data_IF_551902155209
#
_entry.id   IF_551902155209
#
_cell.length_a   1.000
_cell.length_b   1.000
_cell.length_c   1.000
_cell.angle_alpha   90.00
_cell.angle_beta   90.00
_cell.angle_gamma   90.00
#
_symmetry.space_group_name_H-M   'P 1'
#
loop_
_entity.id
_entity.type
_entity.pdbx_description
1 polymer ?
#
# COMPACT_ATOMS: atom_id res chain seq x y z
N UNK A 1 -6.31 1.85 2.91
CA UNK A 1 -5.51 2.80 3.69
C UNK A 1 -7.20 3.87 4.38
N UNK A 2 -8.10 3.70 4.31
CA UNK A 2 -8.95 4.60 4.95
C UNK A 2 -10.12 3.49 5.64
N UNK A 3 -9.90 1.93 6.21
CA UNK A 3 -10.53 0.86 6.94
C UNK A 3 -9.78 1.21 8.26
N UNK A 4 -10.62 2.15 9.10
CA UNK A 4 -9.81 2.48 10.95
C UNK A 4 -9.32 1.26 11.63
N UNK A 5 -10.12 0.12 11.04
CA UNK A 5 -9.77 -0.50 12.13
C UNK A 5 -8.74 -1.44 11.72
N UNK A 6 -8.47 -1.66 10.20
CA UNK A 6 -7.87 -2.65 9.40
C UNK A 6 -5.97 -1.57 9.76
N UNK A 7 -6.67 -0.30 9.42
CA UNK A 7 -5.07 0.54 9.63
C UNK A 7 -4.60 0.05 11.32
N UNK A 8 -5.62 0.33 12.14
CA UNK A 8 -5.06 0.00 13.30
C UNK A 8 -4.38 -1.43 13.74
N UNK A 9 -5.07 -1.89 13.02
CA UNK A 9 -3.99 -4.09 13.13
C UNK A 9 -2.80 -3.50 12.54
N UNK A 10 -2.60 -2.71 11.47
CA UNK A 10 -1.22 -2.47 10.39
C UNK A 10 -0.32 -2.09 11.40
N UNK A 11 -1.47 -1.33 11.83
CA UNK A 11 0.02 0.10 12.54
C UNK A 11 0.37 -0.65 14.00
N UNK A 12 -0.55 -1.66 14.89
CA UNK A 12 -0.11 -2.08 16.14
C UNK A 12 1.35 -3.01 15.66
N UNK A 13 0.99 -3.70 14.31
CA UNK A 13 1.93 -4.83 13.95
C UNK A 13 3.21 -4.26 13.37
N UNK A 14 3.14 -3.26 13.03
CA UNK A 14 4.26 -2.70 12.41
C UNK A 14 5.11 -1.73 13.80
N UNK A 15 4.45 -1.53 14.85
CA UNK A 15 5.06 -1.04 15.93
C UNK A 15 5.83 -2.13 17.04
N UNK A 16 5.64 -3.43 16.81
CA UNK A 16 5.76 -4.28 17.76
C UNK A 16 6.91 -4.51 16.29
N UNK A 17 7.29 -5.01 15.23
CA UNK A 17 8.63 -5.25 14.40
C UNK A 17 9.67 -4.37 14.09
N UNK A 18 8.93 -2.85 14.31
CA UNK A 18 10.08 -1.72 14.74
C UNK A 18 10.97 -1.74 15.67
N UNK A 19 10.13 -2.31 16.94
CA UNK A 19 11.31 -2.54 18.13
C UNK A 19 12.05 -3.90 18.11
N UNK A 20 12.65 -4.09 17.08
CA UNK A 20 13.49 -5.26 16.65
C UNK A 20 14.42 -4.43 16.46
N UNK A 21 15.95 -4.72 17.93
CA UNK A 21 16.73 -3.99 17.04
C UNK A 21 18.09 -5.10 16.44
N UNK A 22 18.34 -4.21 14.98
CA UNK A 22 19.57 -5.34 14.92
C UNK A 22 20.98 -4.70 15.10
N UNK A 23 21.56 -5.72 15.30
CA UNK A 23 22.85 -5.86 15.78
C UNK A 23 23.76 -6.62 14.89
N UNK A 24 25.16 -5.76 14.79
CA UNK A 24 25.83 -7.02 14.16
C UNK A 24 26.81 -7.47 14.81
N UNK A 25 26.86 -9.07 14.95
CA UNK A 25 28.19 -9.69 15.96
C UNK A 25 28.95 -10.33 14.74
N UNK A 26 30.15 -10.20 15.37
CA UNK A 26 31.36 -10.93 14.60
C UNK A 26 31.26 -12.66 14.26
N UNK A 27 31.58 -12.85 13.39
CA UNK A 27 31.31 -14.32 12.90
C UNK A 27 31.77 -15.48 13.81
N UNK A 28 33.40 -15.01 14.28
CA UNK A 28 34.21 -15.61 15.39
C UNK A 28 34.70 -14.41 16.69
N UNK A 29 35.54 -15.16 16.94
CA UNK A 29 36.70 -13.98 17.76
C UNK A 29 37.91 -13.96 17.44
N UNK A 30 37.90 -14.00 16.41
CA UNK A 30 39.23 -13.56 15.64
C UNK A 30 39.48 -12.05 16.07
N UNK A 31 40.38 -11.74 15.67
CA UNK A 31 40.76 -9.68 15.56
C UNK A 31 40.14 -9.22 14.13
N UNK A 32 40.41 -10.44 13.17
CA UNK A 32 39.65 -9.80 11.77
C UNK A 32 38.33 -10.09 11.75
N UNK A 33 37.38 -11.22 11.95
CA UNK A 33 36.18 -10.66 12.35
C UNK A 33 35.71 -9.66 13.22
N UNK A 34 36.17 -9.32 13.97
CA UNK A 34 35.57 -7.68 15.16
C UNK A 34 36.10 -6.79 14.14
N UNK A 35 37.17 -7.07 13.43
CA UNK A 35 37.40 -5.15 12.28
C UNK A 35 36.54 -5.34 11.68
N UNK A 36 36.06 -6.72 10.90
CA UNK A 36 34.78 -6.54 9.57
C UNK A 36 33.50 -6.56 9.96
N UNK A 37 33.37 -6.72 11.64
CA UNK A 37 31.74 -6.66 12.23
C UNK A 37 31.61 -4.74 12.49
N UNK A 38 33.03 -4.34 13.00
CA UNK A 38 33.31 -2.58 13.37
C UNK A 38 33.05 -2.15 11.94
N UNK A 39 33.23 -2.68 10.92
CA UNK A 39 33.44 -1.97 9.48
C UNK A 39 31.53 -2.16 9.12
N UNK A 40 31.16 -3.01 9.72
CA UNK A 40 29.64 -3.45 8.98
C UNK A 40 28.77 -2.16 10.08
N UNK A 41 29.20 -2.25 11.14
CA UNK A 41 28.41 -1.16 11.70
C UNK A 41 28.56 0.03 11.59
N UNK A 42 30.18 0.33 11.28
CA UNK A 42 29.98 1.69 10.82
C UNK A 42 29.85 2.58 9.64
N UNK A 43 28.81 1.23 8.63
CA UNK A 43 28.55 1.51 7.00
C UNK A 43 27.11 1.70 7.64
N UNK A 44 27.02 1.25 8.44
CA UNK A 44 25.10 1.25 8.66
C UNK A 44 25.15 2.45 9.24
N UNK A 45 26.16 2.92 10.31
CA UNK A 45 25.80 4.25 10.74
C UNK A 45 26.30 5.22 10.22
N UNK A 46 26.72 5.46 8.55
CA UNK A 46 27.09 6.07 7.97
C UNK A 46 26.46 6.55 7.20
N UNK A 47 25.05 5.98 6.73
CA UNK A 47 23.88 5.88 5.63
C UNK A 47 23.28 7.88 5.77
N UNK A 48 22.47 7.90 4.75
CA UNK A 48 22.01 9.42 4.94
C UNK A 48 20.73 9.06 5.28
N UNK A 49 19.77 7.79 5.44
CA UNK A 49 19.18 7.81 6.41
C UNK A 49 19.36 7.00 7.85
N UNK A 50 18.45 6.14 8.47
CA UNK A 50 18.26 5.26 9.81
C UNK A 50 18.38 4.42 9.30
N UNK A 51 18.68 3.25 9.94
CA UNK A 51 18.17 1.94 9.48
C UNK A 51 16.65 1.56 9.89
N UNK A 52 16.36 2.10 11.22
CA UNK A 52 15.07 2.17 11.78
C UNK A 52 13.84 2.81 10.59
N UNK A 53 13.90 3.30 9.34
CA UNK A 53 13.42 3.88 8.36
C UNK A 53 13.33 3.30 7.90
N UNK A 54 14.72 2.52 7.31
CA UNK A 54 14.57 1.35 6.28
C UNK A 54 14.03 0.43 6.68
N UNK A 55 13.66 -0.16 8.09
CA UNK A 55 12.99 -1.29 8.67
C UNK A 55 11.65 -0.98 8.56
N UNK A 56 10.87 0.93 9.01
CA UNK A 56 9.85 1.35 8.32
C UNK A 56 9.12 0.83 6.85
N UNK A 57 9.86 1.09 6.07
CA UNK A 57 9.72 1.27 4.05
C UNK A 57 9.69 0.02 4.44
N UNK A 58 10.49 -1.45 4.84
CA UNK A 58 10.77 -3.39 4.38
C UNK A 58 9.68 -3.34 5.08
N UNK A 59 8.76 -3.03 6.29
CA UNK A 59 7.48 -3.50 6.90
C UNK A 59 6.36 -2.99 5.92
N UNK A 60 6.24 -2.63 4.54
CA UNK A 60 5.44 -2.05 3.61
C UNK A 60 5.24 -3.42 2.60
N UNK A 61 6.07 -4.24 2.65
CA UNK A 61 6.05 -5.90 2.31
C UNK A 61 4.58 -6.44 2.79
N UNK A 62 4.56 -6.37 4.14
CA UNK A 62 3.20 -7.03 4.67
C UNK A 62 1.38 -6.38 3.68
N UNK A 63 1.85 -5.39 3.39
CA UNK A 63 0.65 -4.67 2.56
C UNK A 63 0.74 -5.06 1.40
N UNK A 64 1.88 -5.09 0.53
CA UNK A 64 2.03 -5.41 -0.72
C UNK A 64 2.83 -6.69 -1.30
N UNK A 65 2.67 -7.42 -0.13
CA UNK A 65 3.52 -8.81 -0.25
C UNK A 65 5.22 -8.60 -0.79
N UNK A 66 5.56 -7.50 -0.72
CA UNK A 66 6.52 -7.11 -1.61
C UNK A 66 7.05 -5.81 -0.98
N UNK A 67 8.56 -6.07 -0.93
CA UNK A 67 9.11 -4.68 -0.98
C UNK A 67 10.62 -4.62 -1.48
N UNK A 68 10.61 -3.78 -2.30
CA UNK A 68 11.94 -3.84 -3.22
C UNK A 68 12.64 -2.38 -3.24
N UNK A 69 14.37 -2.66 -2.76
CA UNK A 69 14.88 -1.72 -2.43
C UNK A 69 16.41 -1.52 -2.89
N UNK A 70 16.65 -0.52 -3.69
CA UNK A 70 18.12 -0.29 -4.12
C UNK A 70 19.35 0.22 -3.55
N UNK A 71 20.00 -0.23 -3.65
CA UNK A 71 21.21 0.07 -2.56
C UNK A 71 22.53 1.08 -3.44
N UNK A 72 22.44 2.13 -2.88
CA UNK A 72 22.93 3.17 -3.34
C UNK A 72 24.65 3.23 -2.66
N UNK A 73 25.77 2.72 -2.91
CA UNK A 73 26.86 3.09 -2.84
C UNK A 73 27.40 4.62 -2.71
N UNK A 74 28.52 4.47 -1.64
CA UNK A 74 29.11 5.42 -1.74
C UNK A 74 30.99 5.68 -1.28
N UNK A 75 31.77 6.01 -1.75
CA UNK A 75 32.83 5.81 -1.46
C UNK A 75 33.16 6.83 0.28
N UNK A 76 33.85 6.54 0.49
CA UNK A 76 34.12 7.01 1.88
C UNK A 76 35.08 7.64 1.88
N UNK A 77 35.07 9.15 1.60
CA UNK A 77 36.34 9.90 1.46
C UNK A 77 36.70 11.27 2.63
N UNK A 78 35.73 11.23 3.50
CA UNK A 78 35.36 12.23 4.60
C UNK A 78 34.72 13.31 4.34
N UNK A 79 34.16 14.20 5.57
CA UNK A 79 33.35 14.84 5.58
C UNK A 79 33.59 15.89 4.60
N UNK A 80 32.75 15.69 3.73
CA UNK A 80 32.42 17.12 2.66
C UNK A 80 31.26 18.09 2.69
N UNK A 81 31.06 18.85 2.55
CA UNK A 81 29.49 19.49 2.30
C UNK A 81 28.64 18.60 2.50
N UNK A 82 27.54 18.60 3.62
CA UNK A 82 26.81 17.21 3.96
C UNK A 82 25.37 17.30 2.60
N UNK A 83 25.82 18.12 1.84
CA UNK A 83 25.02 18.03 0.25
C UNK A 83 25.48 17.34 -0.53
N UNK A 84 27.08 17.01 -0.25
CA UNK A 84 27.48 16.25 -0.82
C UNK A 84 27.06 14.84 -1.15
N UNK A 85 26.56 13.85 -2.15
CA UNK A 85 26.82 12.27 -2.31
C UNK A 85 27.91 11.67 -1.91
N UNK A 86 28.94 11.91 -1.24
CA UNK A 86 30.17 11.97 -1.37
C UNK A 86 30.49 11.67 0.35
N UNK A 87 29.23 12.84 0.61
CA UNK A 87 29.41 12.58 2.31
C UNK A 87 29.60 11.52 3.45
N UNK A 88 30.95 11.31 4.29
CA UNK A 88 30.74 9.93 4.76
C UNK A 88 31.62 10.77 6.41
N UNK A 89 31.40 10.26 6.89
CA UNK A 89 32.03 10.27 8.87
C UNK A 89 33.07 9.70 8.63
N UNK A 90 33.85 8.83 7.56
CA UNK A 90 34.62 8.64 7.89
C UNK A 90 35.51 8.68 6.75
N UNK A 91 37.09 8.44 6.81
CA UNK A 91 38.14 9.00 5.29
C UNK A 91 39.04 7.49 5.28
N UNK A 92 38.46 6.17 5.19
CA UNK A 92 39.15 5.12 4.97
C UNK A 92 39.20 4.38 3.48
N UNK A 93 38.24 5.61 2.67
CA UNK A 93 38.61 5.01 1.47
C UNK A 93 37.83 3.81 0.94
N UNK A 94 37.27 3.34 2.02
CA UNK A 94 36.07 2.26 1.76
C UNK A 94 34.93 2.38 1.10
N UNK A 95 34.40 1.65 0.30
CA UNK A 95 33.10 1.63 0.14
C UNK A 95 32.54 1.47 1.10
N UNK A 96 31.29 2.26 1.18
CA UNK A 96 29.99 2.22 1.76
C UNK A 96 28.63 2.16 1.54
N UNK A 97 27.60 2.18 2.28
CA UNK A 97 26.37 2.81 1.62
C UNK A 97 25.88 3.81 1.90
N UNK A 98 25.68 4.63 0.80
CA UNK A 98 24.84 5.81 1.12
C UNK A 98 23.68 5.87 1.67
N UNK A 99 22.48 4.94 0.90
CA UNK A 99 21.16 4.80 0.95
C UNK A 99 20.52 3.79 0.66
N UNK A 100 19.70 3.20 1.02
CA UNK A 100 19.12 2.48 0.79
C UNK A 100 17.68 2.80 0.19
N UNK A 101 17.25 2.67 -1.13
CA UNK A 101 16.15 3.70 -1.58
C UNK A 101 15.39 2.39 -2.13
N UNK A 102 13.65 2.76 -1.19
CA UNK A 102 12.75 2.20 -1.52
C UNK A 102 12.10 2.23 -3.19
N UNK A 103 11.91 1.24 -3.73
CA UNK A 103 10.83 1.30 -4.77
C UNK A 103 9.30 1.00 -4.61
N UNK A 104 8.81 1.82 -4.54
CA UNK A 104 6.92 1.85 -4.81
C UNK A 104 6.88 0.95 -5.51
N UNK A 105 6.50 -0.39 -5.03
CA UNK A 105 5.69 -1.70 -5.21
C UNK A 105 4.58 -1.22 -6.28
N UNK A 106 3.74 -0.76 -6.20
CA UNK A 106 2.98 0.13 -7.47
C UNK A 106 3.75 0.73 -8.53
N UNK A 107 4.77 0.94 -8.73
CA UNK A 107 5.65 1.63 -9.77
C UNK A 107 6.25 0.07 -10.33
N UNK A 108 6.32 -1.22 -10.16
CA UNK A 108 7.14 -2.32 -10.50
C UNK A 108 6.22 -2.79 -11.77
N UNK A 109 6.72 -2.69 -13.06
CA UNK A 109 5.85 -3.11 -14.37
C UNK A 109 6.07 -4.92 -14.12
N UNK A 110 7.00 -5.00 -13.69
CA UNK A 110 7.82 -6.88 -13.95
C UNK A 110 8.52 -6.75 -13.25
N UNK A 111 8.86 -8.63 -12.71
CA UNK A 111 10.08 -9.16 -12.30
C UNK A 111 10.87 -9.57 -13.58
N UNK A 112 12.22 -9.62 -13.22
CA UNK A 112 13.28 -10.65 -14.42
C UNK A 112 13.44 -11.85 -13.50
N UNK A 113 12.56 -12.68 -14.11
CA UNK A 113 12.60 -13.67 -13.19
C UNK A 113 13.40 -15.06 -14.25
N UNK A 114 14.52 -15.35 -13.66
CA UNK A 114 15.15 -17.01 -14.48
C UNK A 114 14.22 -17.77 -15.03
N UNK A 115 13.59 -17.96 -15.86
CA UNK A 115 13.16 -19.25 -16.29
C UNK A 115 13.58 -20.94 -16.02
N UNK A 116 14.25 -21.01 -15.67
CA UNK A 116 14.98 -22.20 -15.68
C UNK A 116 15.65 -22.20 -13.91
N UNK A 117 15.89 -21.75 -12.99
CA UNK A 117 15.79 -22.00 -12.01
C UNK A 117 14.96 -20.97 -10.74
N UNK A 118 13.83 -20.15 -11.31
CA UNK A 118 12.85 -19.78 -10.65
C UNK A 118 13.68 -18.57 -9.92
N UNK A 119 14.76 -17.50 -10.58
CA UNK A 119 15.40 -16.73 -9.24
C UNK A 119 15.28 -15.37 -9.86
N UNK A 120 15.07 -14.68 -9.17
CA UNK A 120 14.66 -13.14 -9.15
C UNK A 120 15.84 -12.91 -9.60
N UNK A 121 16.30 -12.29 -10.59
CA UNK A 121 17.40 -11.38 -11.54
C UNK A 121 17.51 -9.78 -10.92
N UNK A 122 16.29 -9.18 -11.19
CA UNK A 122 15.58 -7.77 -11.15
C UNK A 122 14.21 -7.27 -11.13
N UNK A 123 14.12 -6.30 -11.48
CA UNK A 123 12.77 -5.56 -11.69
C UNK A 123 12.94 -4.37 -12.85
N UNK A 124 11.93 -4.34 -13.63
CA UNK A 124 11.47 -3.28 -13.90
C UNK A 124 10.74 -2.36 -13.79
N UNK A 125 10.70 -0.73 -13.71
CA UNK A 125 10.32 0.68 -12.80
C UNK A 125 9.92 0.63 -13.80
N UNK A 126 8.51 1.05 -14.04
CA UNK A 126 8.19 2.42 -14.68
C UNK A 126 7.30 3.66 -13.74
N UNK A 127 7.97 4.76 -13.71
CA UNK A 127 7.43 6.06 -13.17
C UNK A 127 6.95 6.67 -13.96
N UNK A 128 6.34 5.98 -15.09
CA UNK A 128 4.50 6.98 -15.64
C UNK A 128 6.15 8.58 -16.37
N UNK A 129 7.02 8.60 -16.16
CA UNK A 129 7.40 9.42 -16.88
C UNK A 129 7.90 8.90 -18.50
N UNK A 130 7.77 9.34 -19.47
CA UNK A 130 7.86 9.22 -20.81
C UNK A 130 9.39 8.08 -21.16
N UNK A 131 9.16 6.72 -21.57
CA UNK A 131 10.26 6.07 -22.08
C UNK A 131 10.95 5.42 -20.64
N UNK A 132 10.85 5.72 -19.50
CA UNK A 132 11.98 5.07 -18.96
C UNK A 132 11.37 3.49 -18.02
N UNK A 133 11.73 2.56 -18.58
CA UNK A 133 11.90 1.11 -18.05
C UNK A 133 12.63 1.08 -17.24
N UNK A 134 13.06 1.39 -16.11
CA UNK A 134 14.27 1.16 -15.52
C UNK A 134 14.37 0.00 -14.57
N UNK A 135 15.46 -0.97 -15.46
CA UNK A 135 15.85 -2.38 -14.90
C UNK A 135 16.91 -1.64 -13.65
N UNK A 136 16.59 -2.56 -12.47
CA UNK A 136 17.01 -2.54 -10.87
C UNK A 136 17.42 -4.11 -11.05
N UNK A 137 18.67 -4.44 -11.06
CA UNK A 137 19.46 -5.80 -11.01
C UNK A 137 19.26 -5.84 -9.27
N UNK A 138 19.23 -7.52 -9.11
CA UNK A 138 19.11 -8.14 -7.82
C UNK A 138 20.42 -8.26 -6.91
N UNK A 139 21.26 -7.97 -7.31
CA UNK A 139 22.77 -7.96 -6.84
C UNK A 139 22.84 -6.97 -6.12
N UNK A 140 22.72 -5.38 -6.91
CA UNK A 140 21.95 -4.15 -6.20
C UNK A 140 21.03 -3.96 -5.15
N UNK A 141 20.50 -5.13 -4.92
CA UNK A 141 19.10 -4.86 -4.38
C UNK A 141 18.92 -5.74 -3.22
N UNK A 142 17.92 -5.07 -2.22
CA UNK A 142 17.59 -5.97 -1.36
C UNK A 142 15.74 -6.15 -1.19
N UNK A 143 15.71 -7.31 -1.39
CA UNK A 143 14.51 -7.59 -1.47
C UNK A 143 13.65 -8.55 -0.51
N UNK A 144 12.60 -8.11 0.37
CA UNK A 144 11.82 -8.42 0.81
C UNK A 144 10.35 -9.23 0.29
N UNK A 145 9.75 -10.16 0.97
CA UNK A 145 8.71 -11.02 0.15
C UNK A 145 7.99 -11.81 1.22
N UNK A 146 7.20 -11.41 1.62
CA UNK A 146 6.06 -12.59 2.68
C UNK A 146 6.04 -13.87 1.88
N UNK A 147 5.10 -14.51 2.65
CA UNK A 147 5.18 -15.95 1.82
C UNK A 147 4.42 -15.88 0.50
N UNK A 148 5.66 -16.88 -0.47
CA UNK A 148 5.24 -16.70 -1.69
C UNK A 148 4.36 -17.76 -2.23
N UNK A 149 3.56 -18.09 -3.06
CA UNK A 149 2.97 -19.21 -3.86
C UNK A 149 3.27 -19.32 -4.83
N UNK A 150 3.24 -20.82 -5.34
CA UNK A 150 3.70 -21.47 -6.61
C UNK A 150 5.13 -20.43 -7.12
N UNK A 151 5.98 -19.60 -6.82
CA UNK A 151 7.24 -19.47 -7.01
C UNK A 151 6.86 -17.63 -7.30
N UNK A 152 5.61 -17.25 -7.45
CA UNK A 152 5.54 -15.65 -7.88
C UNK A 152 6.47 -15.08 -6.44
N UNK A 153 6.94 -13.98 -7.63
CA UNK A 153 8.36 -12.80 -6.87
C UNK A 153 7.35 -11.93 -6.03
N UNK A 154 6.04 -11.82 -6.20
CA UNK A 154 5.33 -10.42 -6.03
C UNK A 154 4.61 -10.75 -4.44
N UNK A 155 5.17 -11.93 -4.12
CA UNK A 155 4.38 -12.52 -2.73
C UNK A 155 2.88 -12.44 -2.28
N UNK A 156 2.50 -12.28 -1.31
CA UNK A 156 1.57 -12.38 -0.45
C UNK A 156 0.60 -11.34 0.15
N UNK A 157 0.41 -10.44 -0.12
CA UNK A 157 -0.28 -9.40 0.79
C UNK A 157 -1.03 -10.74 1.88
N UNK A 158 -1.07 -9.69 3.51
CA UNK A 158 -1.26 -10.12 4.31
C UNK A 158 -2.92 -10.09 4.47
N UNK A 159 -3.38 -8.87 3.91
CA UNK A 159 -4.17 -8.35 3.89
C UNK A 159 -5.08 -8.78 2.96
N UNK A 160 -4.66 -10.20 1.85
CA UNK A 160 -5.41 -10.62 1.08
C UNK A 160 -6.71 -11.89 1.41
N UNK A 161 -6.56 -12.38 2.75
CA UNK A 161 -7.84 -12.87 3.36
C UNK A 161 -8.93 -11.99 3.83
N UNK A 162 -8.66 -10.56 4.11
CA UNK A 162 -9.49 -10.20 4.24
C UNK A 162 -10.60 -9.11 3.43
N UNK A 163 -9.66 -9.41 2.46
CA UNK A 163 -10.66 -8.36 1.08
C UNK A 163 -11.72 -8.34 0.86
N UNK A 164 -12.48 -10.29 0.73
CA UNK A 164 -13.63 -10.52 1.14
C UNK A 164 -14.78 -9.39 1.64
N UNK A 165 -14.08 -9.90 2.85
CA UNK A 165 -15.12 -9.78 4.37
C UNK A 165 -14.93 -7.98 4.00
N UNK A 166 -14.25 -7.36 3.76
CA UNK A 166 -13.87 -5.98 3.69
C UNK A 166 -14.76 -5.18 2.40
N UNK A 167 -14.86 -5.91 1.44
CA UNK A 167 -15.77 -5.43 0.15
C UNK A 167 -17.26 -6.04 0.62
N UNK A 168 -17.31 -7.05 1.25
CA UNK A 168 -18.89 -6.99 1.32
C UNK A 168 -19.11 -5.91 2.80
N UNK A 169 -18.59 -5.94 3.72
CA UNK A 169 -18.89 -4.55 4.90
C UNK A 169 -18.87 -3.41 3.90
N UNK A 170 -18.11 -2.69 3.27
CA UNK A 170 -18.16 -1.51 2.38
C UNK A 170 -19.85 -1.83 1.22
N UNK A 171 -19.94 -2.59 0.48
CA UNK A 171 -21.45 -2.90 0.41
C UNK A 171 -22.49 -2.79 1.66
N UNK A 172 -22.61 -3.45 2.44
CA UNK A 172 -23.38 -2.88 3.64
C UNK A 172 -23.49 -1.51 4.00
N UNK A 173 -22.35 -1.09 4.47
CA UNK A 173 -22.20 0.34 4.81
C UNK A 173 -23.00 1.32 3.74
N UNK A 174 -22.67 1.07 2.54
CA UNK A 174 -23.20 1.73 1.40
C UNK A 174 -24.92 1.32 1.56
N UNK A 175 -25.24 0.39 1.91
CA UNK A 175 -26.61 0.20 1.86
C UNK A 175 -27.33 1.01 2.74
N UNK A 176 -27.08 0.76 3.97
CA UNK A 176 -27.27 1.18 5.19
C UNK A 176 -27.38 2.55 5.37
N UNK A 177 -26.41 3.46 4.77
CA UNK A 177 -26.39 4.98 4.49
C UNK A 177 -27.52 5.61 3.46
N UNK A 178 -28.07 4.89 2.59
CA UNK A 178 -29.08 4.87 1.52
C UNK A 178 -30.34 4.43 2.01
N UNK A 179 -30.75 3.56 2.81
CA UNK A 179 -31.98 3.00 3.84
C UNK A 179 -31.73 4.08 5.01
N UNK A 180 -30.69 4.62 5.80
CA UNK A 180 -31.15 5.34 6.64
C UNK A 180 -31.49 6.76 5.99
N UNK A 181 -31.12 6.94 4.83
CA UNK A 181 -31.55 8.56 4.44
C UNK A 181 -32.79 8.24 4.13
N UNK A 182 -33.36 7.16 3.21
CA UNK A 182 -34.39 6.99 3.10
C UNK A 182 -35.66 7.03 4.30
N UNK A 183 -35.54 6.11 5.24
CA UNK A 183 -35.63 6.28 5.86
C UNK A 183 -36.27 7.86 7.13
N UNK A 184 -35.03 8.39 6.93
CA UNK A 184 -35.38 10.21 7.69
C UNK A 184 -36.11 11.19 6.56
N UNK A 185 -36.18 10.19 5.44
CA UNK A 185 -36.93 11.33 4.82
C UNK A 185 -38.18 11.17 4.41
N UNK A 186 -38.79 10.01 5.48
CA UNK A 186 -39.70 9.45 5.80
C UNK A 186 -40.32 8.60 3.75
N UNK A 187 -41.57 7.48 4.03
CA UNK A 187 -42.38 7.25 3.34
C UNK A 187 -43.04 8.32 2.31
N UNK A 188 -43.03 8.49 1.40
CA UNK A 188 -44.10 9.54 0.80
C UNK A 188 -45.49 8.87 0.66
N UNK A 189 -46.57 9.24 0.99
CA UNK A 189 -47.62 8.91 0.91
C UNK A 189 -49.07 9.93 0.53
N UNK A 190 -49.50 9.36 -0.95
CA UNK A 190 -50.77 10.01 -0.83
C UNK A 190 -51.60 9.37 -0.77
N UNK A 191 -52.83 10.47 -0.40
CA UNK A 191 -54.37 9.70 -0.32
C UNK A 191 -55.36 10.34 -1.46
N UNK A 192 -55.94 9.32 -1.90
CA UNK A 192 -56.61 9.60 -3.28
C UNK A 192 -58.52 8.99 -2.93
N UNK A 193 -59.29 9.36 -3.50
CA UNK A 193 -60.37 8.99 -3.31
C UNK A 193 -60.55 7.48 -4.21
N UNK A 194 -61.20 6.83 -2.92
CA UNK A 194 -61.36 5.30 -3.86
C UNK A 194 -61.75 5.20 -5.27
N UNK A 195 -62.73 5.94 -5.99
CA UNK A 195 -63.15 6.45 -6.88
C UNK A 195 -62.14 6.24 -8.07
N UNK A 196 -60.63 6.99 -8.06
CA UNK A 196 -59.85 7.30 -8.62
C UNK A 196 -59.37 5.75 -8.93
N UNK A 197 -59.31 4.88 -8.21
CA UNK A 197 -58.43 3.44 -8.11
C UNK A 197 -59.41 2.48 -8.36
N UNK A 198 -61.07 2.88 -8.57
CA UNK A 198 -62.03 2.11 -9.47
C UNK A 198 -61.80 1.41 -10.79
N UNK A 199 -62.48 0.39 -11.33
CA UNK A 199 -62.29 0.03 -12.64
C UNK A 199 -63.26 1.02 -13.81
N UNK A 200 -64.14 2.17 -13.19
CA UNK A 200 -64.78 2.69 -13.95
C UNK A 200 -64.29 4.18 -13.80
N UNK A 201 -62.83 4.28 -13.39
CA UNK A 201 -62.13 6.02 -13.18
C UNK A 201 -61.99 6.73 -14.60
N UNK A 202 -62.56 7.47 -14.80
CA UNK A 202 -62.36 8.33 -16.28
C UNK A 202 -60.09 8.20 -16.62
N UNK A 203 -60.89 8.38 -17.88
CA UNK A 203 -59.01 8.45 -17.96
C UNK A 203 -58.23 9.55 -17.94
N UNK A 204 -58.92 10.79 -17.00
CA UNK A 204 -58.43 12.07 -17.09
C UNK A 204 -57.95 11.54 -15.39
N UNK A 205 -58.80 10.59 -14.85
CA UNK A 205 -58.56 10.05 -13.53
C UNK A 205 -57.28 9.35 -13.17
N UNK A 206 -57.48 7.60 -13.79
CA UNK A 206 -56.49 7.26 -14.08
C UNK A 206 -55.07 7.74 -14.81
N UNK A 207 -55.01 9.01 -15.66
CA UNK A 207 -53.86 9.64 -15.83
C UNK A 207 -53.27 10.47 -14.60
N UNK A 208 -53.73 10.92 -13.71
CA UNK A 208 -53.94 11.92 -12.91
C UNK A 208 -53.14 10.70 -11.72
N UNK A 209 -54.00 9.55 -11.38
CA UNK A 209 -52.83 8.44 -10.38
C UNK A 209 -51.52 8.15 -11.14
N UNK A 210 -51.38 8.14 -12.45
CA UNK A 210 -49.98 7.65 -12.65
C UNK A 210 -49.57 8.70 -13.13
N UNK A 211 -49.49 9.67 -12.73
CA UNK A 211 -48.63 10.96 -12.65
C UNK A 211 -48.48 11.24 -10.92
N UNK A 212 -49.36 10.91 -10.21
CA UNK A 212 -48.86 11.09 -8.41
C UNK A 212 -48.07 9.77 -8.08
N UNK A 213 -48.08 8.65 -9.05
CA UNK A 213 -47.19 7.33 -9.22
C UNK A 213 -45.94 8.10 -9.46
N UNK A 214 -45.83 8.50 -10.55
CA UNK A 214 -44.43 8.92 -10.79
C UNK A 214 -43.71 9.89 -10.26
N UNK A 215 -44.66 11.13 -9.48
CA UNK A 215 -43.76 12.13 -8.30
C UNK A 215 -43.55 11.08 -7.16
N UNK A 216 -44.87 9.79 -6.77
CA UNK A 216 -43.91 9.07 -5.53
C UNK A 216 -42.79 8.76 -5.58
N UNK A 217 -42.55 7.95 -6.59
CA UNK A 217 -41.12 7.20 -7.60
C UNK A 217 -40.07 8.22 -7.30
N UNK A 218 -39.82 9.75 -7.92
CA UNK A 218 -39.07 10.39 -8.22
C UNK A 218 -38.90 11.20 -6.86
N UNK A 219 -39.60 11.20 -5.86
CA UNK A 219 -39.45 12.34 -4.89
C UNK A 219 -37.98 11.66 -4.31
N UNK A 220 -36.96 11.94 -4.32
CA UNK A 220 -35.59 12.41 -3.94
C UNK A 220 -35.78 13.72 -2.55
N UNK A 221 -35.55 13.09 -1.83
CA UNK A 221 -35.27 14.09 -0.75
C UNK A 221 -34.28 15.45 -1.04
N UNK A 222 -33.42 15.37 -1.67
CA UNK A 222 -32.52 16.23 -2.23
C UNK A 222 -32.35 16.96 -3.43
N UNK A 223 -33.55 16.95 -4.07
CA UNK A 223 -33.69 17.42 -5.22
C UNK A 223 -34.85 18.87 -5.39
N UNK A 224 -34.59 19.50 -3.87
CA UNK A 224 -35.47 21.50 -3.55
C UNK A 224 -34.04 22.04 -4.75
N UNK A 225 -34.65 22.18 -6.05
CA UNK A 225 -33.56 23.33 -6.10
C UNK A 225 -34.42 24.76 -6.03
#
# INVERSE_FOLDING_TARGET
DNDSTIGAVMYAAEQVLRDVKLKVEPANDTPAAKTEADFVESVLNDMEHSLDDHIAEALSSLSYGFAWFEVVYKRRVGPTQRSDKKYSKFTDGRMGVRKIVCRAPWTVSRFDVDTKTGTVKGLYQDTGYALSNHYIPANKSLYYRTTSINGDPSGRSILRNAYTSYQYLNNLQSIEAIAVERELAGIPVARIPSEYLSGDATAAQSGFVANLESILRDVKFNEQG
#
